data_IF_409674652593
#
_entry.id   IF_409674652593
#
_cell.length_a   1.000
_cell.length_b   1.000
_cell.length_c   1.000
_cell.angle_alpha   90.00
_cell.angle_beta   90.00
_cell.angle_gamma   90.00
#
_symmetry.space_group_name_H-M   'P 1'
#
loop_
_entity.id
_entity.type
_entity.pdbx_description
1 polymer ?
#
# COMPACT_ATOMS: atom_id res chain seq x y z
N UNK A 1 -14.11 8.39 -23.48
CA UNK A 1 -12.89 8.01 -23.01
C UNK A 1 -12.92 9.60 -22.01
N UNK A 2 -13.13 10.76 -22.01
CA UNK A 2 -13.31 11.86 -21.34
C UNK A 2 -14.08 11.54 -19.75
N UNK A 3 -15.37 10.89 -19.70
CA UNK A 3 -16.28 10.10 -19.08
C UNK A 3 -15.14 9.39 -17.92
N UNK A 4 -14.93 7.88 -18.87
CA UNK A 4 -13.77 7.19 -17.88
C UNK A 4 -12.70 7.90 -17.28
N UNK A 5 -11.75 8.77 -17.48
CA UNK A 5 -10.77 10.05 -17.06
C UNK A 5 -11.05 10.47 -15.48
N UNK A 6 -13.06 11.20 -15.83
CA UNK A 6 -13.56 12.00 -14.75
C UNK A 6 -13.87 10.79 -13.68
N UNK A 7 -14.30 9.65 -14.20
CA UNK A 7 -15.26 8.98 -13.32
C UNK A 7 -13.89 8.04 -12.64
N UNK A 8 -12.82 8.01 -13.15
CA UNK A 8 -11.48 7.34 -12.49
C UNK A 8 -11.33 8.30 -11.64
N UNK A 9 -10.84 9.73 -11.69
CA UNK A 9 -10.18 10.81 -10.83
C UNK A 9 -11.43 10.66 -9.70
N UNK A 10 -12.89 11.15 -9.93
CA UNK A 10 -13.79 11.09 -8.77
C UNK A 10 -13.75 9.83 -8.31
N UNK A 11 -13.95 8.63 -8.42
CA UNK A 11 -13.50 6.83 -8.09
C UNK A 11 -11.84 6.84 -7.14
N UNK A 12 -11.19 8.07 -7.57
CA UNK A 12 -9.85 7.58 -6.67
C UNK A 12 -10.40 8.46 -5.30
N UNK A 13 -11.07 9.70 -5.72
CA UNK A 13 -10.85 10.76 -4.81
C UNK A 13 -11.99 10.31 -3.43
N UNK A 14 -13.20 9.62 -4.06
CA UNK A 14 -14.01 8.81 -3.06
C UNK A 14 -13.67 8.02 -2.30
N UNK A 15 -12.59 6.73 -2.93
CA UNK A 15 -12.41 5.97 -2.17
C UNK A 15 -11.54 6.09 -1.26
N UNK A 16 -10.57 7.12 -1.51
CA UNK A 16 -9.85 7.59 -0.52
C UNK A 16 -10.72 8.28 0.45
N UNK A 17 -11.22 9.19 0.66
CA UNK A 17 -12.34 9.70 1.36
C UNK A 17 -12.98 8.42 1.97
N UNK A 18 -14.12 7.61 1.59
CA UNK A 18 -14.28 6.79 2.22
C UNK A 18 -13.46 5.92 2.80
N UNK A 19 -12.05 5.51 2.38
CA UNK A 19 -11.45 4.55 3.58
C UNK A 19 -11.30 5.54 4.94
N UNK A 20 -11.00 6.97 4.76
CA UNK A 20 -10.67 7.64 5.76
C UNK A 20 -12.00 7.81 6.95
N UNK A 21 -12.87 7.74 5.80
CA UNK A 21 -14.41 7.91 6.69
C UNK A 21 -14.49 6.69 7.37
N UNK A 22 -14.63 5.15 7.24
CA UNK A 22 -14.54 4.02 7.32
C UNK A 22 -13.59 3.95 8.40
N UNK A 23 -12.19 3.88 8.45
CA UNK A 23 -11.19 3.96 9.64
C UNK A 23 -11.78 5.05 10.67
N UNK A 24 -11.83 6.04 10.48
CA UNK A 24 -12.31 7.04 11.44
C UNK A 24 -13.76 5.93 12.50
N UNK A 25 -14.87 5.80 11.62
CA UNK A 25 -15.75 5.40 12.58
C UNK A 25 -15.34 4.11 12.93
N UNK A 26 -14.84 3.26 12.29
CA UNK A 26 -14.02 1.67 12.67
C UNK A 26 -12.91 2.18 14.33
N UNK A 27 -12.66 2.57 14.54
CA UNK A 27 -11.62 3.02 15.52
C UNK A 27 -12.18 3.85 16.68
N UNK A 28 -13.03 4.85 16.37
CA UNK A 28 -14.33 5.29 17.05
C UNK A 28 -15.25 4.24 17.91
N UNK A 29 -15.45 3.40 17.13
CA UNK A 29 -15.85 2.30 18.16
C UNK A 29 -15.99 1.12 18.59
N UNK A 30 -14.58 0.84 17.99
CA UNK A 30 -13.35 -0.07 18.60
C UNK A 30 -13.35 0.75 20.13
N UNK A 31 -12.38 2.19 19.84
CA UNK A 31 -12.43 2.54 21.24
C UNK A 31 -13.95 2.17 22.61
N UNK A 32 -14.95 2.89 21.78
CA UNK A 32 -15.93 2.98 22.68
C UNK A 32 -16.29 1.70 23.37
N UNK A 33 -15.72 0.09 22.24
CA UNK A 33 -16.08 -0.96 22.93
C UNK A 33 -15.10 -1.24 23.64
N UNK A 34 -14.07 -0.37 24.41
CA UNK A 34 -12.54 -0.94 25.68
C UNK A 34 -11.79 -1.57 24.79
N UNK A 35 -11.72 -1.38 23.21
CA UNK A 35 -10.25 -1.71 22.88
C UNK A 35 -9.42 -1.03 22.95
N UNK A 36 -7.93 -1.50 23.29
CA UNK A 36 -6.76 -0.99 23.40
C UNK A 36 -6.22 -0.21 22.66
N UNK A 37 -5.75 1.69 23.03
CA UNK A 37 -5.46 2.01 22.03
C UNK A 37 -4.51 1.62 20.85
N UNK A 38 -2.92 0.61 21.39
CA UNK A 38 -2.27 0.41 21.05
C UNK A 38 -2.95 -0.94 19.87
N UNK A 39 -3.73 -1.45 20.00
CA UNK A 39 -4.29 -2.75 19.76
C UNK A 39 -5.07 -2.18 18.03
N UNK A 40 -5.91 -0.74 18.66
CA UNK A 40 -6.67 0.00 17.36
C UNK A 40 -5.99 0.45 16.45
N UNK A 41 -4.86 1.43 17.16
CA UNK A 41 -3.42 1.49 15.99
C UNK A 41 -3.10 0.97 15.08
N UNK A 42 -2.66 -0.39 15.73
CA UNK A 42 -1.49 -1.31 15.00
C UNK A 42 -2.83 -2.64 14.14
N UNK A 43 -3.93 -2.04 14.35
CA UNK A 43 -4.39 -3.31 13.13
C UNK A 43 -5.58 -1.68 12.38
N UNK A 44 -6.37 -1.45 13.21
CA UNK A 44 -7.92 -0.79 12.25
C UNK A 44 -6.79 0.52 11.23
N UNK A 45 -6.14 1.55 12.48
CA UNK A 45 -5.51 2.00 11.26
C UNK A 45 -4.53 1.69 10.51
N UNK A 46 -3.40 1.23 10.79
CA UNK A 46 -2.45 0.45 10.00
C UNK A 46 -3.24 -0.14 8.60
N UNK A 47 -4.44 -0.98 8.99
CA UNK A 47 -4.87 -1.49 7.53
C UNK A 47 -6.11 -0.41 6.89
N UNK A 48 -5.96 0.61 7.41
CA UNK A 48 -6.75 2.00 7.21
C UNK A 48 -6.23 2.33 6.15
N UNK A 49 -4.96 2.87 6.20
CA UNK A 49 -3.94 3.47 4.78
C UNK A 49 -4.31 2.33 3.68
N UNK A 50 -4.16 1.20 3.85
CA UNK A 50 -4.02 -0.02 2.77
C UNK A 50 -5.19 0.00 2.09
N UNK A 51 -6.44 0.38 2.96
CA UNK A 51 -8.06 0.13 2.52
C UNK A 51 -8.23 0.35 0.84
N UNK A 52 -7.78 1.14 0.81
CA UNK A 52 -7.76 1.78 -0.75
C UNK A 52 -7.19 0.47 -1.75
N UNK A 53 -6.42 0.19 -1.36
CA UNK A 53 -5.78 -1.39 -1.94
C UNK A 53 -5.92 -2.49 -2.45
N UNK A 54 -6.50 -3.03 -0.75
CA UNK A 54 -7.10 -3.95 -0.46
C UNK A 54 -8.98 -3.60 -0.90
N UNK A 55 -9.69 -3.34 -1.01
CA UNK A 55 -10.79 -2.68 -2.02
C UNK A 55 -10.75 -3.09 -3.44
N UNK A 56 -9.28 -2.11 -4.10
CA UNK A 56 -9.68 -2.31 -5.60
C UNK A 56 -9.38 -3.87 -6.27
N UNK A 57 -8.56 -4.25 -5.06
CA UNK A 57 -7.71 -5.50 -5.76
C UNK A 57 -8.46 -6.49 -5.03
N UNK A 58 -9.61 -6.78 -4.17
CA UNK A 58 -10.45 -7.18 -4.23
C UNK A 58 -11.76 -7.25 -5.31
N UNK A 59 -11.98 -5.91 -5.43
CA UNK A 59 -13.08 -5.91 -6.84
C UNK A 59 -12.43 -6.48 -8.31
N UNK A 60 -11.16 -5.98 -7.71
CA UNK A 60 -10.77 -6.39 -9.24
C UNK A 60 -10.78 -7.88 -9.35
N UNK A 61 -10.16 -8.78 -8.30
CA UNK A 61 -10.42 -10.26 -8.45
C UNK A 61 -11.67 -10.53 -8.57
N UNK A 62 -12.13 -10.31 -7.88
CA UNK A 62 -13.92 -10.72 -8.09
C UNK A 62 -14.39 -10.11 -9.33
N UNK A 63 -14.11 -9.40 -10.14
CA UNK A 63 -14.32 -9.19 -12.00
C UNK A 63 -13.30 -10.00 -12.66
N UNK A 64 -12.86 -11.10 -12.04
CA UNK A 64 -12.16 -11.59 -12.88
C UNK A 64 -10.94 -11.11 -13.59
N UNK A 65 -10.12 -10.25 -12.76
CA UNK A 65 -9.06 -9.26 -13.37
C UNK A 65 -7.67 -9.13 -12.33
N UNK A 66 -7.57 -10.20 -12.28
CA UNK A 66 -6.60 -10.73 -10.84
C UNK A 66 -4.83 -10.37 -11.65
N UNK A 67 -4.51 -10.09 -12.73
CA UNK A 67 -3.61 -9.57 -13.20
C UNK A 67 -3.66 -7.73 -12.53
N UNK A 68 -4.69 -7.19 -12.61
CA UNK A 68 -5.56 -5.72 -12.46
C UNK A 68 -4.91 -5.99 -10.63
N UNK A 69 -5.25 -6.86 -10.06
CA UNK A 69 -5.17 -7.10 -8.35
C UNK A 69 -3.39 -6.82 -8.28
N UNK A 70 -3.16 -7.74 -8.97
CA UNK A 70 -1.48 -8.33 -8.59
C UNK A 70 -0.57 -6.95 -9.29
N UNK A 71 -0.99 -6.44 -9.95
CA UNK A 71 -0.43 -5.04 -10.39
C UNK A 71 -0.53 -3.81 -9.50
N UNK A 72 -1.57 -3.61 -9.25
CA UNK A 72 -2.04 -3.02 -7.64
C UNK A 72 -1.23 -3.36 -7.07
N UNK A 73 -0.78 -4.31 -6.53
CA UNK A 73 0.53 -4.46 -5.29
C UNK A 73 1.57 -4.41 -5.75
N UNK A 74 1.83 -5.37 -7.07
CA UNK A 74 3.51 -4.39 -6.67
C UNK A 74 3.67 -3.23 -7.35
N UNK A 75 2.88 -2.71 -8.39
CA UNK A 75 2.98 -1.17 -8.69
C UNK A 75 2.94 -0.66 -7.33
N UNK A 76 1.93 -0.38 -6.50
CA UNK A 76 2.37 0.21 -5.37
C UNK A 76 3.21 0.47 -4.10
N UNK A 77 3.78 -1.16 -4.50
CA UNK A 77 5.22 -1.25 -3.69
C UNK A 77 6.36 -0.58 -4.27
N UNK A 78 6.61 -0.79 -5.78
CA UNK A 78 7.27 0.00 -6.51
C UNK A 78 7.27 2.04 -6.32
N UNK A 79 5.84 2.21 -6.21
CA UNK A 79 5.02 3.61 -5.71
C UNK A 79 5.92 4.26 -4.62
N UNK A 80 5.32 3.68 -3.50
CA UNK A 80 5.71 3.80 -2.17
C UNK A 80 7.34 4.16 -2.22
N UNK A 81 8.12 3.12 -2.71
CA UNK A 81 9.40 3.40 -2.17
C UNK A 81 10.32 4.39 -3.27
N UNK A 82 9.92 4.10 -4.58
CA UNK A 82 10.37 4.79 -5.83
C UNK A 82 10.15 6.71 -5.75
N UNK A 83 8.92 6.57 -5.87
CA UNK A 83 7.59 7.90 -5.84
C UNK A 83 7.76 8.22 -4.38
N UNK A 84 7.42 7.90 -3.78
CA UNK A 84 6.92 8.35 -2.48
C UNK A 84 7.69 9.18 -1.34
N UNK A 85 8.70 7.87 -1.32
CA UNK A 85 10.17 7.64 -0.36
C UNK A 85 11.00 8.79 -0.96
N UNK A 86 11.09 9.07 -2.38
CA UNK A 86 12.05 9.84 -3.40
C UNK A 86 11.27 11.30 -2.91
N UNK A 87 9.94 11.51 -3.49
CA UNK A 87 9.42 12.66 -3.16
C UNK A 87 9.75 13.38 -1.87
N UNK A 88 9.73 12.36 -0.80
CA UNK A 88 9.71 12.91 0.50
C UNK A 88 10.66 13.57 0.79
N UNK A 89 11.92 12.55 0.25
CA UNK A 89 13.46 12.61 0.32
C UNK A 89 13.88 14.20 -0.09
N UNK A 90 13.74 14.23 -1.38
CA UNK A 90 13.88 15.78 -2.08
C UNK A 90 13.30 16.77 -1.45
N UNK A 91 11.91 16.82 -0.56
CA UNK A 91 11.44 17.64 -0.11
C UNK A 91 12.70 17.89 1.42
N UNK A 92 12.61 17.13 1.66
CA UNK A 92 13.52 17.31 3.35
C UNK A 92 13.97 15.79 3.49
N UNK A 93 15.54 16.00 3.85
CA UNK A 93 16.59 14.55 3.98
C UNK A 93 15.58 13.58 5.12
N UNK A 94 15.36 12.50 5.02
CA UNK A 94 15.17 11.84 5.42
C UNK A 94 16.18 10.79 7.05
N UNK A 95 15.88 11.19 7.86
CA UNK A 95 16.61 10.26 8.47
C UNK A 95 16.24 8.64 8.79
N UNK A 96 16.90 8.20 8.87
CA UNK A 96 16.80 6.42 9.45
C UNK A 96 17.15 5.57 10.27
N UNK A 97 16.07 5.45 11.41
CA UNK A 97 16.14 4.71 12.76
C UNK A 97 16.77 3.55 12.44
N UNK A 98 17.76 3.21 13.58
CA UNK A 98 18.54 1.84 13.39
C UNK A 98 17.34 0.50 13.68
N UNK A 99 15.93 1.22 14.32
CA UNK A 99 14.68 0.08 14.30
C UNK A 99 14.97 -0.14 12.59
N UNK A 100 14.18 0.59 12.38
CA UNK A 100 14.03 0.47 10.86
C UNK A 100 14.80 -0.73 10.31
N UNK A 101 15.91 -0.09 10.37
CA UNK A 101 17.11 -0.52 9.74
C UNK A 101 17.60 -2.03 9.89
N UNK A 102 17.14 -2.33 11.05
CA UNK A 102 17.64 -3.91 11.92
C UNK A 102 16.12 -4.65 11.65
N UNK A 103 15.09 -4.02 11.84
CA UNK A 103 13.66 -5.00 11.71
C UNK A 103 12.96 -4.94 10.35
N UNK A 104 12.51 -3.41 10.16
CA UNK A 104 11.66 -3.26 9.48
C UNK A 104 11.98 -3.80 7.78
N UNK A 105 13.14 -3.48 7.36
CA UNK A 105 13.37 -3.45 6.17
C UNK A 105 14.17 -4.87 6.16
N UNK A 106 14.72 -5.71 6.73
CA UNK A 106 14.91 -7.10 6.78
C UNK A 106 13.05 -7.96 6.39
N UNK A 107 12.53 -7.15 7.24
CA UNK A 107 10.90 -8.40 7.30
C UNK A 107 10.03 -8.25 5.68
N UNK A 108 10.45 -7.00 5.29
CA UNK A 108 9.81 -6.59 4.35
C UNK A 108 10.43 -6.96 2.96
N UNK A 109 11.98 -6.87 3.04
CA UNK A 109 12.77 -7.39 2.15
C UNK A 109 12.46 -9.22 1.84
N UNK A 110 12.44 -10.02 3.37
CA UNK A 110 11.86 -10.89 3.34
C UNK A 110 10.40 -11.87 2.68
N UNK A 111 9.71 -10.27 2.79
CA UNK A 111 7.91 -10.91 2.52
C UNK A 111 8.24 -10.41 1.14
N UNK A 112 9.03 -9.81 0.14
CA UNK A 112 9.65 -9.42 -1.06
C UNK A 112 9.58 -10.60 -1.43
N UNK A 113 10.38 -10.95 -0.89
CA UNK A 113 11.56 -12.66 -1.72
C UNK A 113 10.49 -13.45 -1.36
N UNK A 114 9.02 -13.55 -0.86
CA UNK A 114 7.52 -14.90 -0.06
C UNK A 114 7.23 -14.21 -1.35
N UNK A 115 7.14 -13.11 -2.03
CA UNK A 115 6.07 -12.61 -3.21
C UNK A 115 6.85 -13.41 -4.30
N UNK A 116 8.04 -12.80 -4.69
CA UNK A 116 8.51 -13.72 -5.86
C UNK A 116 8.40 -15.09 -5.88
N UNK A 117 8.74 -15.64 -4.93
CA UNK A 117 8.25 -17.51 -4.53
C UNK A 117 6.97 -17.73 -5.35
N UNK A 118 5.78 -16.69 -4.58
CA UNK A 118 4.66 -17.22 -5.11
C UNK A 118 4.09 -16.95 -6.36
N UNK A 119 4.90 -15.37 -7.21
CA UNK A 119 4.98 -15.01 -8.88
C UNK A 119 5.25 -16.28 -9.47
N UNK A 120 6.42 -17.23 -8.91
CA UNK A 120 7.40 -18.07 -9.58
C UNK A 120 6.69 -18.96 -11.09
N UNK A 121 5.58 -19.81 -10.86
CA UNK A 121 5.04 -20.59 -11.57
C UNK A 121 4.02 -19.60 -12.79
N UNK A 122 3.80 -18.40 -12.30
CA UNK A 122 2.91 -17.76 -12.99
C UNK A 122 1.32 -18.11 -12.89
N UNK A 123 1.14 -18.55 -11.57
CA UNK A 123 -0.21 -19.09 -10.76
C UNK A 123 -0.45 -18.27 -9.82
N UNK A 124 -1.42 -17.75 -9.39
CA UNK A 124 -1.92 -17.20 -7.96
C UNK A 124 -2.34 -17.96 -7.29
N UNK A 125 -2.00 -19.00 -6.29
CA UNK A 125 -3.21 -20.30 -5.83
C UNK A 125 -3.62 -19.64 -4.24
N UNK A 126 -5.40 -20.63 -4.18
CA UNK A 126 -5.88 -20.07 -2.98
C UNK A 126 -5.11 -20.57 -1.47
N UNK A 127 -4.15 -21.49 -1.71
CA UNK A 127 -3.28 -22.05 -0.89
C UNK A 127 -2.01 -20.67 -0.36
N UNK A 128 -1.47 -20.31 -1.53
CA UNK A 128 -0.77 -18.80 -1.53
C UNK A 128 -1.97 -17.49 -0.48
N UNK A 129 -2.49 -17.48 -0.80
CA UNK A 129 -3.67 -16.50 -0.30
C UNK A 129 -3.88 -16.55 0.84
N UNK A 130 -4.16 -18.06 1.64
CA UNK A 130 -4.25 -18.58 2.96
C UNK A 130 -2.71 -18.47 3.44
N UNK A 131 -1.74 -18.31 2.85
CA UNK A 131 -0.05 -18.59 3.48
C UNK A 131 -0.29 -17.17 3.75
N UNK A 132 -0.51 -16.05 2.53
CA UNK A 132 -0.20 -14.57 2.49
C UNK A 132 -0.73 -14.14 4.11
N UNK A 133 -2.46 -14.50 4.22
CA UNK A 133 -3.70 -13.92 5.46
C UNK A 133 -2.83 -14.47 6.43
N UNK A 134 -2.21 -15.49 6.61
CA UNK A 134 -1.74 -16.54 7.87
C UNK A 134 -0.47 -15.71 8.34
N UNK A 135 0.43 -15.49 7.13
CA UNK A 135 1.69 -14.50 7.24
C UNK A 135 1.39 -13.06 8.04
N UNK A 136 0.25 -12.71 7.83
CA UNK A 136 -0.07 -11.38 7.52
C UNK A 136 -0.42 -11.13 9.00
N UNK A 137 -1.30 -12.56 9.54
CA UNK A 137 -1.35 -12.44 10.92
C UNK A 137 -0.53 -12.67 12.10
N UNK A 138 0.31 -13.24 11.99
CA UNK A 138 1.60 -13.30 12.58
C UNK A 138 2.12 -12.35 12.50
N UNK A 139 2.89 -11.30 12.03
CA UNK A 139 3.07 -10.44 11.28
C UNK A 139 2.23 -9.20 12.34
N UNK A 140 1.00 -9.07 12.76
CA UNK A 140 0.32 -8.39 13.04
C UNK A 140 0.24 -8.31 14.58
N UNK A 141 0.60 -10.14 15.44
CA UNK A 141 0.82 -10.62 16.28
C UNK A 141 2.45 -10.23 16.48
N UNK A 142 3.22 -10.66 16.01
CA UNK A 142 4.50 -10.28 16.37
C UNK A 142 4.90 -8.53 16.75
N UNK A 143 3.93 -7.83 15.43
CA UNK A 143 4.44 -6.55 16.28
C UNK A 143 3.21 -5.77 17.48
N UNK A 144 2.89 -6.71 17.52
CA UNK A 144 1.86 -6.02 19.19
C UNK A 144 2.32 -6.49 19.77
N UNK A 145 3.06 -7.26 20.31
CA UNK A 145 4.08 -8.27 21.04
C UNK A 145 5.35 -7.20 20.91
N UNK A 146 6.34 -6.86 20.15
CA UNK A 146 7.14 -5.67 20.49
C UNK A 146 6.88 -4.69 21.01
N UNK A 147 5.88 -3.83 20.28
CA UNK A 147 5.56 -2.75 20.16
C UNK A 147 5.02 -2.38 22.47
N UNK A 148 4.23 -3.53 22.71
CA UNK A 148 4.54 -3.76 24.33
C UNK A 148 5.65 -3.58 25.06
N UNK A 149 6.64 -3.93 24.81
CA UNK A 149 7.77 -3.96 25.11
C UNK A 149 8.62 -2.85 24.80
N UNK A 150 8.32 -1.87 23.82
CA UNK A 150 8.59 -0.46 23.50
C UNK A 150 7.62 0.65 24.29
N UNK A 151 8.42 1.09 25.19
CA UNK A 151 7.75 2.22 25.99
C UNK A 151 7.52 4.00 25.17
N UNK A 152 7.87 4.01 23.85
CA UNK A 152 7.55 4.97 23.20
C UNK A 152 8.17 4.29 21.43
N UNK A 153 7.76 4.07 20.86
CA UNK A 153 6.73 3.72 19.40
C UNK A 153 6.67 4.73 18.42
N UNK A 154 7.39 5.47 17.96
CA UNK A 154 6.58 7.32 17.32
C UNK A 154 5.11 7.02 16.72
N UNK A 155 5.85 5.49 15.58
CA UNK A 155 4.54 5.23 14.85
C UNK A 155 3.03 5.20 15.25
N UNK A 156 3.45 4.42 16.63
CA UNK A 156 2.14 4.29 17.14
C UNK A 156 1.21 5.99 17.99
N UNK A 157 2.57 6.21 18.63
CA UNK A 157 2.07 7.28 19.08
C UNK A 157 1.24 8.22 17.87
N UNK A 158 1.33 8.43 16.81
CA UNK A 158 0.88 9.39 15.31
C UNK A 158 -0.44 7.99 15.56
N UNK A 159 -0.50 6.72 14.87
CA UNK A 159 -1.69 6.37 15.20
C UNK A 159 -2.64 6.24 16.16
N UNK A 160 -2.05 6.46 17.62
CA UNK A 160 -2.91 6.69 18.80
C UNK A 160 -3.72 8.07 18.85
N UNK A 161 -2.80 8.99 18.49
CA UNK A 161 -3.16 10.05 18.09
C UNK A 161 -4.33 10.85 17.12
N UNK A 162 -4.54 9.76 16.31
CA UNK A 162 -5.26 9.78 15.43
C UNK A 162 -6.67 9.01 15.63
N UNK A 163 -6.36 8.35 16.88
CA UNK A 163 -8.01 7.46 17.47
C UNK A 163 -9.48 8.62 18.03
N UNK A 164 -10.19 9.00 17.51
CA UNK A 164 -11.26 10.10 17.42
C UNK A 164 -11.54 9.88 19.17
N UNK A 165 -11.84 10.89 19.51
CA UNK A 165 -12.54 11.17 21.24
C UNK A 165 -13.58 11.58 21.03
N UNK A 166 -14.85 11.16 21.84
CA UNK A 166 -16.07 11.57 22.07
C UNK A 166 -17.25 11.58 21.11
N UNK A 167 -16.44 10.78 19.83
CA UNK A 167 -17.64 10.15 18.59
C UNK A 167 -18.69 9.27 19.65
N UNK A 168 -19.76 9.32 19.57
CA UNK A 168 -21.11 8.43 20.02
C UNK A 168 -21.12 6.98 19.03
N UNK A 169 -21.69 5.89 19.35
CA UNK A 169 -21.80 4.76 18.58
C UNK A 169 -22.48 4.79 17.29
N UNK A 170 -23.86 6.07 17.41
CA UNK A 170 -25.04 5.71 16.55
C UNK A 170 -23.69 6.24 15.55
N UNK A 171 -23.09 7.72 15.60
CA UNK A 171 -22.22 8.76 14.58
C UNK A 171 -21.45 7.84 13.96
N UNK A 172 -20.74 6.89 14.72
CA UNK A 172 -19.10 6.12 14.54
C UNK A 172 -19.66 4.59 13.50
N UNK A 173 -21.38 3.95 13.59
CA UNK A 173 -21.75 3.26 12.71
C UNK A 173 -22.22 3.57 11.76
N UNK A 174 -22.70 5.13 11.69
CA UNK A 174 -23.08 5.89 10.56
C UNK A 174 -21.98 6.01 9.45
N UNK A 175 -20.93 6.39 9.84
CA UNK A 175 -19.24 6.63 9.25
C UNK A 175 -18.91 5.33 8.96
N UNK A 176 -19.30 4.19 9.70
CA UNK A 176 -18.42 2.34 9.15
C UNK A 176 -19.59 2.41 8.16
N UNK A 177 -20.93 2.20 8.15
CA UNK A 177 -21.52 2.04 6.96
C UNK A 177 -21.56 3.15 5.12
N UNK A 178 -21.28 4.43 5.90
CA UNK A 178 -21.21 5.23 4.80
C UNK A 178 -20.08 5.14 3.62
N UNK A 179 -18.73 4.78 4.64
CA UNK A 179 -17.77 4.85 4.29
C UNK A 179 -17.15 3.43 3.54
N UNK A 180 -17.92 2.53 4.00
CA UNK A 180 -18.07 0.99 3.91
C UNK A 180 -18.64 1.03 2.07
N UNK A 181 -20.08 1.60 2.21
CA UNK A 181 -21.01 1.69 1.29
C UNK A 181 -20.67 2.58 -0.07
N UNK A 182 -19.51 3.61 0.25
CA UNK A 182 -19.02 4.17 -1.21
C UNK A 182 -17.65 4.06 -1.42
N UNK A 183 -16.87 3.02 -0.37
CA UNK A 183 -15.67 2.45 -0.85
C UNK A 183 -16.03 1.42 -1.92
N UNK A 184 -16.95 0.63 -1.47
CA UNK A 184 -17.45 -0.13 -2.49
C UNK A 184 -17.36 0.81 -3.93
N UNK A 185 -18.68 1.17 -3.55
CA UNK A 185 -18.77 1.62 -4.96
C UNK A 185 -17.67 2.09 -5.78
N UNK A 186 -16.90 3.35 -5.32
CA UNK A 186 -16.28 4.01 -6.10
C UNK A 186 -14.98 2.95 -6.21
N UNK A 187 -14.46 1.97 -5.51
CA UNK A 187 -13.69 0.94 -6.45
C UNK A 187 -13.99 0.37 -7.68
N UNK A 188 -15.28 -0.03 -7.30
CA UNK A 188 -15.82 -0.53 -8.84
C UNK A 188 -15.68 0.31 -10.19
N UNK A 189 -15.80 1.82 -9.68
CA UNK A 189 -16.07 2.95 -10.87
C UNK A 189 -14.37 3.52 -11.28
N UNK A 190 -13.25 2.86 -9.87
CA UNK A 190 -11.86 2.77 -10.91
C UNK A 190 -11.61 1.72 -11.40
N UNK A 191 -12.14 0.91 -10.78
CA UNK A 191 -11.09 -0.56 -12.02
C UNK A 191 -12.16 -0.75 -13.24
N UNK A 192 -13.64 -0.64 -13.13
CA UNK A 192 -14.35 -0.52 -14.76
C UNK A 192 -13.67 0.97 -15.56
N UNK A 193 -13.51 1.82 -14.88
CA UNK A 193 -12.91 3.15 -15.59
C UNK A 193 -11.42 2.93 -16.58
N UNK A 194 -10.72 2.13 -15.34
CA UNK A 194 -8.94 2.01 -15.62
C UNK A 194 -9.16 0.71 -16.69
N UNK A 195 -10.12 -0.01 -17.11
CA UNK A 195 -9.94 -0.74 -17.63
C UNK A 195 -10.49 -0.61 -18.77
N UNK A 196 -11.52 0.21 -18.87
CA UNK A 196 -11.93 1.23 -20.33
C UNK A 196 -11.41 2.22 -20.88
N UNK A 197 -10.24 2.44 -19.86
CA UNK A 197 -8.92 3.23 -20.42
C UNK A 197 -8.30 2.64 -21.01
N UNK A 198 -7.60 1.55 -20.62
CA UNK A 198 -6.94 0.96 -21.18
C UNK A 198 -6.93 0.01 -22.59
N UNK A 199 -8.51 -0.77 -22.66
CA UNK A 199 -9.15 -1.39 -23.57
C UNK A 199 -8.69 -0.21 -25.25
N UNK A 200 -8.81 0.93 -24.67
CA UNK A 200 -8.62 2.03 -25.70
C UNK A 200 -7.16 2.32 -26.00
N UNK A 201 -5.95 2.59 -25.10
CA UNK A 201 -4.60 2.00 -25.05
C UNK A 201 -4.05 1.30 -25.75
N UNK A 202 -4.72 -0.21 -25.99
CA UNK A 202 -4.29 -1.34 -25.79
C UNK A 202 -3.50 -2.20 -24.36
N UNK A 203 -3.45 -0.87 -23.04
CA UNK A 203 -2.83 -1.76 -22.12
C UNK A 203 -3.27 -3.04 -21.74
N UNK A 204 -2.42 -4.26 -21.36
CA UNK A 204 -2.60 -5.03 -20.46
C UNK A 204 -3.01 -4.60 -19.20
N UNK A 205 -4.47 -5.54 -18.81
CA UNK A 205 -4.42 -5.83 -17.12
C UNK A 205 -3.39 -5.01 -15.92
N UNK A 206 -2.34 -5.82 -16.37
CA UNK A 206 -1.60 -5.76 -15.15
C UNK A 206 -0.47 -4.48 -15.53
N UNK A 207 0.18 -3.72 -16.45
CA UNK A 207 0.16 -2.57 -16.90
C UNK A 207 -0.71 -1.28 -16.25
N UNK A 208 -2.58 -1.21 -16.36
CA UNK A 208 -3.40 -0.32 -15.77
C UNK A 208 -3.13 -0.59 -14.49
N UNK A 209 -2.92 -1.84 -13.64
CA UNK A 209 -2.63 -2.52 -12.05
C UNK A 209 -1.25 -1.89 -11.43
N UNK A 210 -0.23 -1.86 -12.27
CA UNK A 210 1.14 -1.32 -12.15
C UNK A 210 1.40 0.46 -12.03
N UNK A 211 -0.04 1.24 -12.84
CA UNK A 211 0.19 2.69 -12.95
C UNK A 211 -0.85 3.28 -12.54
N UNK A 212 -2.26 3.43 -13.20
CA UNK A 212 -2.84 4.31 -12.83
C UNK A 212 -3.82 3.95 -11.56
N UNK A 213 -3.69 2.65 -11.48
CA UNK A 213 -4.19 2.55 -9.98
C UNK A 213 -3.32 2.46 -8.71
N UNK A 214 -2.01 1.74 -8.82
CA UNK A 214 -1.41 1.20 -8.32
C UNK A 214 -0.75 3.19 -7.68
N UNK A 215 -0.94 4.24 -8.30
CA UNK A 215 -0.34 5.16 -8.09
C UNK A 215 -1.54 6.12 -7.67
N UNK A 216 -2.62 5.92 -8.23
CA UNK A 216 -3.79 6.62 -7.38
C UNK A 216 -4.47 6.26 -6.07
N UNK A 217 -3.88 5.01 -6.03
CA UNK A 217 -4.08 4.18 -4.24
C UNK A 217 -3.19 4.77 -3.14
N UNK A 218 -1.71 5.13 -4.03
CA UNK A 218 -0.99 5.10 -3.39
C UNK A 218 -0.52 6.53 -2.73
N UNK A 219 -1.53 7.79 -3.13
CA UNK A 219 -1.65 9.00 -3.02
C UNK A 219 -2.31 9.48 -1.46
N UNK A 220 -2.85 8.89 -0.68
CA UNK A 220 -2.90 8.55 0.67
C UNK A 220 -1.24 8.70 1.69
N UNK A 221 -0.63 8.18 1.02
CA UNK A 221 1.00 7.64 2.06
C UNK A 221 1.82 8.97 1.51
N UNK A 222 1.20 8.84 -0.07
CA UNK A 222 2.18 10.27 -0.18
C UNK A 222 1.96 11.23 0.66
N UNK A 223 0.45 11.73 0.66
CA UNK A 223 0.26 12.65 1.64
C UNK A 223 0.50 12.45 3.30
N UNK A 224 0.55 11.23 3.48
CA UNK A 224 0.60 10.93 5.23
C UNK A 224 2.19 11.34 5.43
N UNK A 225 3.25 10.69 4.59
CA UNK A 225 4.71 10.73 4.36
C UNK A 225 5.27 12.07 4.43
N UNK A 226 4.30 13.06 3.63
CA UNK A 226 4.82 14.42 3.33
C UNK A 226 4.37 15.13 4.59
N UNK A 227 3.20 14.73 4.99
CA UNK A 227 2.58 15.86 6.45
C UNK A 227 3.40 15.20 7.91
N UNK A 228 4.17 14.29 7.94
CA UNK A 228 4.64 13.49 9.29
C UNK A 228 6.52 14.01 9.09
N UNK A 229 6.64 14.56 7.49
CA UNK A 229 8.14 14.79 7.46
C UNK A 229 8.34 16.53 8.02
N UNK A 230 7.06 16.98 8.05
CA UNK A 230 6.90 18.43 7.90
C UNK A 230 6.86 18.81 9.46
N UNK A 231 5.97 17.59 10.25
CA UNK A 231 6.13 17.78 11.74
C UNK A 231 7.83 17.61 12.13
N UNK A 232 8.28 16.88 11.21
CA UNK A 232 9.50 16.60 12.28
C UNK A 232 9.84 15.01 12.24
N UNK A 233 8.84 13.97 12.01
CA UNK A 233 8.83 12.87 12.48
C UNK A 233 9.18 11.72 11.52
N UNK A 234 10.33 12.18 10.84
CA UNK A 234 11.29 11.10 9.46
C UNK A 234 10.61 9.92 9.42
N UNK A 235 10.77 9.42 10.78
CA UNK A 235 10.99 7.88 11.36
C UNK A 235 9.85 7.39 11.01
N UNK A 236 8.28 8.01 11.00
CA UNK A 236 6.95 7.56 10.96
C UNK A 236 7.08 7.63 9.25
N UNK A 237 7.61 8.26 8.50
CA UNK A 237 7.13 8.91 7.02
C UNK A 237 7.81 7.58 6.38
N UNK A 238 9.27 7.27 6.98
CA UNK A 238 9.72 6.08 6.39
C UNK A 238 9.64 4.69 6.73
N UNK A 239 8.74 4.84 8.33
CA UNK A 239 7.95 3.58 9.15
C UNK A 239 6.91 3.20 7.92
N UNK A 240 5.93 3.87 7.69
CA UNK A 240 4.87 4.19 6.93
C UNK A 240 4.77 3.48 5.57
N UNK A 241 5.99 4.04 4.66
CA UNK A 241 6.16 3.45 3.41
C UNK A 241 6.44 2.12 3.56
N UNK A 242 7.77 1.50 4.41
CA UNK A 242 8.16 -0.09 4.63
C UNK A 242 6.67 -0.91 5.16
N UNK A 243 5.83 -0.34 6.05
CA UNK A 243 4.49 -0.73 6.52
C UNK A 243 4.16 -0.83 5.52
N UNK A 244 3.45 -0.53 4.81
CA UNK A 244 2.69 -0.56 3.36
C UNK A 244 3.23 -1.44 2.49
N UNK A 245 4.45 -1.22 2.07
CA UNK A 245 4.77 -2.51 1.44
C UNK A 245 4.47 -3.58 1.89
N UNK A 246 4.98 -4.24 3.27
CA UNK A 246 4.77 -5.27 3.94
C UNK A 246 3.21 -5.57 3.62
N UNK A 247 2.27 -4.76 4.39
CA UNK A 247 1.22 -5.14 3.93
C UNK A 247 0.38 -5.22 2.43
N UNK A 248 0.77 -4.76 1.67
CA UNK A 248 0.23 -4.62 0.18
C UNK A 248 0.86 -6.17 -0.23
N UNK A 249 2.02 -6.49 0.32
CA UNK A 249 2.28 -8.04 0.04
C UNK A 249 1.42 -8.93 0.47
N UNK A 250 1.33 -9.04 1.83
CA UNK A 250 0.68 -9.96 3.16
C UNK A 250 -0.73 -9.93 3.01
N UNK A 251 -0.83 -8.64 3.06
CA UNK A 251 -2.80 -8.38 3.00
C UNK A 251 -3.31 -8.25 1.56
N UNK A 252 -2.84 -7.49 0.59
CA UNK A 252 -3.33 -6.76 -0.09
C UNK A 252 -3.26 -8.07 -1.77
N UNK A 253 -2.03 -8.52 -1.72
CA UNK A 253 -2.11 -10.04 -2.25
C UNK A 253 -2.85 -11.12 -2.23
N UNK A 254 -2.64 -11.04 -0.64
CA UNK A 254 -3.97 -12.32 0.00
C UNK A 254 -4.94 -12.56 -0.77
N UNK A 255 -5.38 -11.24 -0.83
CA UNK A 255 -6.78 -10.93 -0.90
C UNK A 255 -6.99 -11.26 -2.53
N UNK A 256 -7.07 -10.97 -4.05
CA UNK A 256 -7.05 -12.15 -4.90
C UNK A 256 -6.94 -13.40 -5.13
N UNK A 257 -5.64 -14.09 -4.43
CA UNK A 257 -5.12 -15.49 -4.21
C UNK A 257 -6.70 -16.13 -3.89
N UNK A 258 -7.30 -15.76 -2.26
CA UNK A 258 -8.46 -16.28 -1.55
C UNK A 258 -10.05 -16.18 -2.35
N UNK A 259 -9.71 -14.67 -3.19
CA UNK A 259 -11.01 -14.81 -3.83
C UNK A 259 -10.93 -15.16 -5.26
N UNK A 260 -9.86 -15.18 -5.91
CA UNK A 260 -9.80 -15.59 -7.70
C UNK A 260 -8.93 -16.47 -8.01
N UNK A 261 -8.19 -17.63 -7.64
CA UNK A 261 -7.13 -18.18 -7.63
C UNK A 261 -6.72 -18.35 -9.19
N UNK A 262 -6.44 -18.08 -10.25
CA UNK A 262 -5.92 -17.89 -11.35
C UNK A 262 -4.70 -17.36 -12.27
N UNK A 263 -4.03 -17.84 -13.17
CA UNK A 263 -3.13 -17.88 -13.98
C UNK A 263 -2.69 -16.01 -14.16
N UNK A 264 -1.39 -15.88 -14.13
CA UNK A 264 -0.76 -14.60 -14.10
C UNK A 264 -0.23 -14.49 -15.12
N UNK A 265 -0.31 -12.78 -15.75
CA UNK A 265 0.97 -12.60 -16.73
C UNK A 265 2.99 -12.99 -16.17
N UNK A 266 2.78 -13.76 -16.78
CA UNK A 266 4.24 -14.25 -16.89
C UNK A 266 5.13 -12.61 -16.70
N UNK A 267 5.28 -11.53 -16.87
CA UNK A 267 5.64 -9.91 -16.56
C UNK A 267 5.65 -10.02 -15.57
N UNK A 268 4.60 -10.20 -14.85
CA UNK A 268 4.32 -9.90 -13.24
C UNK A 268 5.86 -10.25 -12.45
N UNK A 269 5.94 -11.68 -13.07
CA UNK A 269 7.38 -12.29 -12.23
C UNK A 269 9.01 -11.54 -12.54
N UNK A 270 8.62 -11.65 -14.31
CA UNK A 270 9.68 -11.65 -15.18
C UNK A 270 10.37 -10.39 -15.06
N UNK A 271 9.54 -9.11 -15.09
CA UNK A 271 9.86 -8.04 -15.13
C UNK A 271 9.08 -6.75 -13.40
N UNK A 272 8.50 -6.96 -13.63
CA UNK A 272 8.00 -6.34 -12.43
C UNK A 272 8.30 -6.14 -10.83
N UNK A 273 8.02 -7.54 -10.90
CA UNK A 273 8.63 -8.27 -9.20
C UNK A 273 10.60 -7.89 -9.23
N UNK A 274 11.01 -8.33 -10.16
CA UNK A 274 12.36 -7.84 -10.21
C UNK A 274 12.58 -6.05 -9.83
N UNK A 275 11.86 -5.40 -10.86
CA UNK A 275 11.81 -3.71 -10.63
C UNK A 275 11.78 -3.69 -9.24
N UNK A 276 10.68 -4.35 -8.74
CA UNK A 276 10.16 -4.06 -6.67
C UNK A 276 11.11 -4.08 -6.15
N UNK A 277 12.01 -5.82 -6.21
CA UNK A 277 13.58 -5.97 -5.93
C UNK A 277 14.40 -5.57 -5.65
N UNK A 278 14.50 -5.01 -7.08
CA UNK A 278 15.60 -4.20 -7.21
C UNK A 278 15.28 -2.79 -6.15
N UNK A 279 14.18 -2.31 -6.15
CA UNK A 279 14.36 -0.93 -5.63
C UNK A 279 14.23 -1.19 -4.26
N UNK A 280 13.70 -2.27 -3.83
CA UNK A 280 13.74 -2.33 -2.42
C UNK A 280 15.01 -2.74 -1.93
N UNK A 281 16.24 -3.11 -2.55
CA UNK A 281 17.64 -3.58 -2.48
C UNK A 281 18.25 -1.80 -2.54
N UNK A 282 17.79 -1.34 -3.13
CA UNK A 282 18.03 0.53 -3.63
C UNK A 282 18.24 0.95 -2.43
N UNK A 283 16.89 0.75 -2.03
CA UNK A 283 16.22 1.29 -0.61
C UNK A 283 17.41 1.12 0.52
N UNK A 284 17.52 -0.36 1.20
CA UNK A 284 18.36 -1.21 1.77
C UNK A 284 20.03 -0.44 1.50
N UNK A 285 20.49 -0.05 0.75
CA UNK A 285 22.00 -0.05 0.34
C UNK A 285 22.05 1.80 0.56
N UNK A 286 21.17 2.64 0.49
CA UNK A 286 20.65 3.90 0.65
C UNK A 286 20.60 4.19 2.27
N UNK A 287 19.39 3.70 2.60
CA UNK A 287 19.20 3.51 3.96
C UNK A 287 20.86 2.18 5.20
N UNK A 288 21.47 2.20 4.83
CA UNK A 288 22.85 1.01 5.48
C UNK A 288 23.76 2.19 5.29
N UNK A 289 23.58 3.46 4.19
CA UNK A 289 25.09 4.19 3.57
C UNK A 289 25.38 5.44 4.83
N UNK A 290 26.50 5.42 4.76
CA UNK A 290 27.42 6.11 5.94
C UNK A 290 26.28 7.44 7.24
N UNK A 291 26.07 8.09 6.38
CA UNK A 291 24.69 9.04 7.10
C UNK A 291 23.88 8.52 7.62
N UNK A 292 22.96 7.02 7.64
CA UNK A 292 22.30 6.43 7.67
C UNK A 292 20.74 7.67 7.75
N UNK A 293 20.55 8.18 6.20
CA UNK A 293 19.54 8.80 5.73
C UNK A 293 19.52 8.78 4.17
N UNK A 294 18.43 9.44 3.53
CA UNK A 294 17.98 9.20 2.36
C UNK A 294 18.16 10.65 2.18
N UNK A 295 19.22 11.32 1.35
CA UNK A 295 19.36 12.46 1.08
C UNK A 295 18.55 12.78 -0.46
N UNK A 296 18.63 14.06 -0.67
CA UNK A 296 18.19 14.86 -2.10
C UNK A 296 18.26 14.13 -3.30
N UNK A 297 19.65 14.01 -3.25
CA UNK A 297 20.33 13.28 -4.44
C UNK A 297 19.73 11.37 -4.76
N UNK A 298 19.64 10.64 -3.68
CA UNK A 298 18.82 9.62 -3.32
C UNK A 298 17.51 9.47 -3.64
N UNK A 299 16.61 10.48 -3.29
CA UNK A 299 15.10 10.72 -3.03
C UNK A 299 15.24 11.15 -4.96
N UNK A 300 15.87 11.82 -5.59
CA UNK A 300 15.99 12.17 -6.84
C UNK A 300 16.30 10.95 -7.90
N UNK A 301 17.13 10.45 -7.43
CA UNK A 301 17.28 8.62 -8.11
C UNK A 301 16.21 7.93 -8.29
N UNK A 302 15.79 7.86 -6.95
CA UNK A 302 14.56 6.51 -6.39
C UNK A 302 13.45 7.51 -7.62
N UNK A 303 13.17 9.00 -7.38
CA UNK A 303 11.55 9.33 -8.48
C UNK A 303 12.22 9.01 -10.42
N UNK A 304 13.69 9.42 -10.63
CA UNK A 304 14.27 9.35 -11.74
C UNK A 304 14.02 7.68 -12.44
N UNK A 305 14.17 6.91 -11.41
CA UNK A 305 13.91 4.83 -11.07
C UNK A 305 12.17 4.65 -11.87
N UNK A 306 11.57 5.74 -10.40
CA UNK A 306 9.95 5.44 -11.06
C UNK A 306 9.87 5.96 -12.46
N UNK A 307 10.03 7.24 -12.62
CA UNK A 307 9.95 7.65 -14.08
C UNK A 307 10.21 6.92 -15.26
N UNK A 308 11.43 6.74 -14.81
CA UNK A 308 11.95 5.80 -16.24
C UNK A 308 10.82 4.21 -16.62
N UNK A 309 10.83 3.53 -15.34
CA UNK A 309 9.97 2.34 -15.02
C UNK A 309 8.38 2.78 -15.53
N UNK A 310 7.85 3.79 -15.72
CA UNK A 310 6.94 4.04 -16.04
C UNK A 310 6.70 4.26 -17.17
N UNK A 311 7.67 4.91 -17.83
CA UNK A 311 7.86 5.43 -19.14
C UNK A 311 7.96 4.26 -19.99
N UNK A 312 8.75 2.99 -19.23
CA UNK A 312 9.03 1.98 -19.98
C UNK A 312 7.96 0.78 -20.18
N UNK A 313 6.60 1.03 -19.33
CA UNK A 313 5.18 0.33 -19.40
C UNK A 313 4.34 0.84 -20.28
N UNK A 314 4.44 2.62 -20.55
CA UNK A 314 3.82 3.20 -21.23
C UNK A 314 4.13 3.47 -22.79
N UNK A 315 5.77 2.93 -23.30
CA UNK A 315 6.11 2.39 -24.58
C UNK A 315 5.94 0.96 -24.85
N UNK A 316 5.69 0.03 -24.04
CA UNK A 316 5.32 -1.67 -24.48
C UNK A 316 4.10 -1.65 -23.91
N UNK A 317 3.00 -1.36 -24.08
CA UNK A 317 1.94 -1.25 -23.61
C UNK A 317 1.33 -2.73 -23.64
N UNK A 318 1.66 -3.19 -24.46
CA UNK A 318 0.89 -4.67 -24.69
C UNK A 318 1.73 -5.85 -23.84
N UNK A 319 2.72 -5.53 -23.14
CA UNK A 319 3.65 -6.38 -22.22
C UNK A 319 3.19 -5.72 -20.88
#
# INVERSE_FOLDING_TARGET
MLEAIVLLCVGLALLVWSADRLVYGAAALAKNFGVAPLVIGMTILAMGSSAPEMMVSATAALADKTDTAVGNVLGSNIANIALILGITAIIKPLSISSTIIRRELPIMLGVTVIAGAILWDNYLSRNEGIILAVLFGIFLIVMMKISRDSKSDPLIEEQQADIPTGVSNTKAIIWVLIGLGILLYSSDMVVGSAVTIAKYFGMSDLVIGLTIIAVGTSLPELAASVASVFKGEDDMAVGNIIGSNIFNILAVMGIPGLLNPSALSPLAMDRDFYVMLAISILLLVMALGKRRQINRVEGGILVVCFVAYQAFLFLNVAA
#
